data_IF_991186514369
#
_entry.id   IF_991186514369
#
_cell.length_a   1.000
_cell.length_b   1.000
_cell.length_c   1.000
_cell.angle_alpha   90.00
_cell.angle_beta   90.00
_cell.angle_gamma   90.00
#
_symmetry.space_group_name_H-M   'P 1'
#
loop_
_entity.id
_entity.type
_entity.pdbx_description
1 polymer ?
#
# COMPACT_ATOMS: atom_id res chain seq x y z
N UNK A 1 -39.84 19.46 -37.84
CA UNK A 1 -38.62 19.19 -38.21
C UNK A 1 -37.55 18.75 -36.78
N UNK A 2 -38.18 19.25 -35.58
CA UNK A 2 -37.30 19.19 -34.37
C UNK A 2 -37.20 18.04 -33.98
N UNK A 3 -38.56 17.07 -34.12
CA UNK A 3 -38.72 15.97 -33.21
C UNK A 3 -37.39 15.06 -33.43
N UNK A 4 -36.98 15.02 -34.78
CA UNK A 4 -35.93 13.82 -35.10
C UNK A 4 -34.70 14.22 -34.77
N UNK A 5 -34.37 15.29 -34.13
CA UNK A 5 -33.19 15.98 -33.83
C UNK A 5 -33.47 15.36 -32.12
N UNK A 6 -34.58 15.40 -31.78
CA UNK A 6 -34.62 15.12 -30.04
C UNK A 6 -34.90 13.41 -30.25
N UNK A 7 -35.41 12.78 -30.47
CA UNK A 7 -35.07 10.89 -30.50
C UNK A 7 -34.24 11.01 -31.08
N UNK A 8 -32.67 11.24 -32.18
CA UNK A 8 -31.71 11.53 -32.12
C UNK A 8 -30.57 11.55 -30.60
N UNK A 9 -30.54 12.52 -30.41
CA UNK A 9 -30.29 13.13 -29.08
C UNK A 9 -30.19 12.21 -27.99
N UNK A 10 -31.71 12.06 -27.88
CA UNK A 10 -31.75 10.75 -26.42
C UNK A 10 -31.64 9.12 -26.97
N UNK A 11 -31.36 9.31 -28.48
CA UNK A 11 -31.04 7.95 -28.84
C UNK A 11 -29.04 8.03 -28.75
N UNK A 12 -28.32 8.79 -28.89
CA UNK A 12 -27.07 8.81 -28.55
C UNK A 12 -26.92 9.03 -26.83
N UNK A 13 -27.23 9.54 -26.73
CA UNK A 13 -27.37 9.56 -24.93
C UNK A 13 -27.38 8.07 -24.27
N UNK A 14 -28.75 7.54 -25.34
CA UNK A 14 -28.76 6.23 -24.46
C UNK A 14 -27.65 5.18 -24.32
N UNK A 15 -26.93 5.26 -26.06
CA UNK A 15 -26.10 4.99 -26.40
C UNK A 15 -24.84 4.84 -25.72
N UNK A 16 -24.51 5.60 -25.36
CA UNK A 16 -23.01 6.25 -24.59
C UNK A 16 -23.33 5.83 -23.42
N UNK A 17 -24.53 5.85 -22.61
CA UNK A 17 -24.84 5.13 -21.34
C UNK A 17 -24.71 3.74 -20.99
N UNK A 18 -25.65 3.07 -22.44
CA UNK A 18 -25.21 1.54 -22.57
C UNK A 18 -24.44 0.62 -22.83
N UNK A 19 -23.88 1.26 -23.77
CA UNK A 19 -22.79 0.67 -24.71
C UNK A 19 -21.40 0.46 -23.29
N UNK A 20 -20.93 1.06 -22.44
CA UNK A 20 -20.32 0.95 -21.26
C UNK A 20 -20.94 -0.24 -20.65
N UNK A 21 -22.20 0.07 -20.41
CA UNK A 21 -22.61 -0.86 -19.32
C UNK A 21 -23.01 -2.58 -20.33
N UNK A 22 -22.70 -2.86 -21.54
CA UNK A 22 -22.66 -4.06 -22.12
C UNK A 22 -21.80 -4.86 -22.51
N UNK A 23 -20.47 -3.97 -22.25
CA UNK A 23 -19.29 -4.22 -22.67
C UNK A 23 -18.21 -4.96 -21.73
N UNK A 24 -18.06 -6.12 -21.08
CA UNK A 24 -17.35 -6.89 -19.90
C UNK A 24 -15.96 -6.64 -20.47
N UNK A 25 -15.48 -6.39 -21.15
CA UNK A 25 -13.95 -6.52 -20.98
C UNK A 25 -13.06 -5.13 -21.28
N UNK A 26 -14.20 -3.87 -21.30
CA UNK A 26 -13.60 -2.40 -21.37
C UNK A 26 -13.31 -1.83 -19.70
N UNK A 27 -11.76 -1.50 -19.74
CA UNK A 27 -11.74 -0.91 -18.39
C UNK A 27 -12.64 0.28 -18.38
N UNK A 28 -13.75 0.58 -19.08
CA UNK A 28 -14.66 1.64 -18.86
C UNK A 28 -16.10 1.18 -18.48
N UNK A 29 -16.30 -0.22 -17.96
CA UNK A 29 -17.57 -0.91 -17.92
C UNK A 29 -18.29 0.11 -16.63
N UNK A 30 -19.20 0.35 -16.64
CA UNK A 30 -19.63 1.14 -15.49
C UNK A 30 -20.04 0.11 -14.69
N UNK A 31 -20.14 -1.13 -14.88
CA UNK A 31 -20.94 -2.44 -13.54
C UNK A 31 -19.98 -2.63 -13.21
N UNK A 32 -18.28 -3.04 -13.44
CA UNK A 32 -17.48 -3.02 -12.90
C UNK A 32 -16.61 -2.24 -12.11
N UNK A 33 -17.06 -0.97 -12.51
CA UNK A 33 -16.69 0.79 -12.12
C UNK A 33 -17.63 0.58 -10.19
N UNK A 34 -18.70 0.47 -10.79
CA UNK A 34 -19.79 0.82 -9.19
C UNK A 34 -19.71 -0.28 -8.00
N UNK A 35 -19.12 -1.36 -8.40
CA UNK A 35 -18.44 -2.60 -7.32
C UNK A 35 -17.19 -2.30 -6.97
N UNK A 36 -16.48 -1.18 -7.23
CA UNK A 36 -15.01 -0.71 -6.54
C UNK A 36 -15.37 0.73 -5.96
N UNK A 37 -15.50 0.83 -4.37
CA UNK A 37 -15.09 2.00 -3.49
C UNK A 37 -14.48 3.02 -4.73
N UNK A 38 -15.18 4.32 -4.34
CA UNK A 38 -14.53 5.61 -5.30
C UNK A 38 -13.11 5.68 -5.06
N UNK A 39 -12.68 5.76 -3.54
CA UNK A 39 -11.59 5.61 -3.21
C UNK A 39 -10.56 4.90 -3.93
N UNK A 40 -11.09 3.47 -3.86
CA UNK A 40 -10.04 2.48 -4.90
C UNK A 40 -9.41 3.25 -6.27
N UNK A 41 -10.68 3.54 -6.82
CA UNK A 41 -10.79 4.09 -8.10
C UNK A 41 -9.88 5.30 -8.29
N UNK A 42 -10.00 6.41 -6.88
CA UNK A 42 -9.08 7.51 -7.29
C UNK A 42 -8.08 7.76 -6.62
N UNK A 43 -7.46 6.05 -5.91
CA UNK A 43 -6.01 5.96 -5.45
C UNK A 43 -4.93 5.92 -6.56
N UNK A 44 -4.89 6.06 -8.07
CA UNK A 44 -3.91 5.96 -8.57
C UNK A 44 -3.31 5.26 -9.36
N UNK A 45 -4.38 4.08 -8.98
CA UNK A 45 -3.95 2.19 -9.47
C UNK A 45 -5.18 2.22 -10.81
N UNK A 46 -4.83 2.43 -11.73
CA UNK A 46 -4.92 1.34 -13.17
C UNK A 46 -5.43 0.04 -12.82
N UNK A 47 -5.10 -0.76 -12.18
CA UNK A 47 -5.50 -1.82 -11.49
C UNK A 47 -6.43 -1.75 -10.30
N UNK A 48 -7.84 -2.83 -10.49
CA UNK A 48 -8.34 -3.11 -9.39
C UNK A 48 -7.88 -3.51 -7.89
N UNK A 49 -7.99 -3.00 -6.91
CA UNK A 49 -7.68 -3.31 -5.60
C UNK A 49 -7.47 -4.67 -5.86
N UNK A 50 -6.12 -4.94 -5.39
CA UNK A 50 -6.26 -6.47 -4.83
C UNK A 50 -7.19 -7.13 -4.04
N UNK A 51 -7.65 -8.20 -4.05
CA UNK A 51 -8.73 -8.77 -2.92
C UNK A 51 -7.92 -8.68 -1.32
N UNK A 52 -6.75 -9.13 -1.13
CA UNK A 52 -6.13 -8.84 0.00
C UNK A 52 -6.09 -7.49 0.78
N UNK A 53 -6.33 -6.24 0.12
CA UNK A 53 -7.10 -5.26 0.47
C UNK A 53 -8.39 -4.80 1.02
N UNK A 54 -9.54 -5.44 0.21
CA UNK A 54 -10.51 -5.63 0.86
C UNK A 54 -10.96 -6.74 1.69
N UNK A 55 -10.27 -7.05 1.88
CA UNK A 55 -10.27 -8.31 2.75
C UNK A 55 -9.48 -7.91 4.22
N UNK A 56 -8.59 -7.26 4.25
CA UNK A 56 -7.52 -6.50 5.34
C UNK A 56 -8.46 -5.07 5.78
N UNK A 57 -9.14 -4.41 5.14
CA UNK A 57 -10.07 -3.61 5.17
C UNK A 57 -11.97 -3.94 6.11
N UNK A 58 -12.07 -4.64 5.78
CA UNK A 58 -13.36 -6.05 6.07
C UNK A 58 -13.32 -6.33 7.47
N UNK A 59 -11.72 -6.84 7.41
CA UNK A 59 -11.11 -7.46 8.65
C UNK A 59 -11.17 -6.29 9.99
N UNK A 60 -11.04 -5.26 9.34
CA UNK A 60 -10.48 -3.97 10.00
C UNK A 60 -11.44 -3.89 10.69
N UNK A 61 -12.64 -3.63 10.07
CA UNK A 61 -14.14 -2.75 10.67
C UNK A 61 -15.04 -4.11 11.41
N UNK A 62 -14.60 -5.21 11.07
CA UNK A 62 -14.93 -6.56 11.97
C UNK A 62 -14.63 -6.85 13.41
N UNK A 63 -13.60 -6.54 13.26
CA UNK A 63 -12.62 -6.95 14.32
C UNK A 63 -11.83 -5.90 14.83
N UNK A 64 -11.74 -5.03 15.02
CA UNK A 64 -11.64 -3.36 16.33
C UNK A 64 -12.34 -2.93 16.72
N UNK A 65 -12.35 -2.00 17.67
CA UNK A 65 -13.35 -0.75 18.34
C UNK A 65 -13.82 -0.02 16.63
N UNK A 66 -14.89 0.19 17.33
CA UNK A 66 -15.38 1.64 16.36
C UNK A 66 -14.73 2.69 16.59
N UNK A 67 -14.02 3.15 17.44
CA UNK A 67 -13.24 4.34 17.64
C UNK A 67 -11.83 4.01 17.29
N UNK A 68 -11.54 3.07 17.26
CA UNK A 68 -9.69 2.75 17.32
C UNK A 68 -10.00 3.28 15.80
N UNK A 69 -8.22 3.91 16.21
CA UNK A 69 -7.34 4.51 14.99
C UNK A 69 -6.68 3.92 14.62
N UNK A 70 -6.03 3.82 13.53
CA UNK A 70 -5.08 3.11 12.52
C UNK A 70 -4.38 4.26 12.10
N UNK A 71 -2.80 3.60 12.40
CA UNK A 71 -1.93 4.43 11.65
C UNK A 71 -1.62 3.50 10.47
N UNK A 72 -1.36 4.03 9.04
CA UNK A 72 -0.45 3.67 8.20
C UNK A 72 -0.22 4.90 7.62
N UNK A 73 0.57 4.77 6.22
CA UNK A 73 1.17 6.17 5.48
C UNK A 73 -0.35 6.12 4.65
N UNK A 74 0.12 7.95 4.46
CA UNK A 74 -1.22 8.61 3.67
C UNK A 74 -2.16 8.03 2.80
N UNK A 75 -1.76 6.80 1.96
CA UNK A 75 -1.65 6.22 0.74
C UNK A 75 -2.93 5.64 1.08
N UNK A 76 -3.23 4.81 2.16
CA UNK A 76 -4.21 4.09 2.59
C UNK A 76 -5.57 4.93 3.39
N UNK A 77 -5.08 5.91 3.74
CA UNK A 77 -5.98 6.37 5.01
C UNK A 77 -7.80 6.67 4.46
N UNK A 78 -7.88 7.04 2.79
CA UNK A 78 -9.42 6.77 2.32
C UNK A 78 -9.97 5.66 2.82
N UNK A 79 -9.19 4.63 2.70
CA UNK A 79 -9.64 3.25 2.08
C UNK A 79 -10.10 3.11 3.59
N UNK A 80 -9.44 3.13 4.89
CA UNK A 80 -9.35 2.71 5.86
C UNK A 80 -10.40 3.63 6.50
N UNK A 81 -10.80 4.90 5.96
CA UNK A 81 -11.92 5.76 6.59
C UNK A 81 -13.20 5.21 5.90
N UNK A 82 -12.91 5.13 4.42
CA UNK A 82 -14.39 5.09 4.16
C UNK A 82 -14.97 3.44 3.80
N UNK A 83 -14.16 2.31 4.07
CA UNK A 83 -14.24 0.79 3.94
C UNK A 83 -14.23 0.31 5.44
N UNK A 84 -13.41 0.73 5.89
CA UNK A 84 -13.22 -0.08 7.25
C UNK A 84 -14.21 0.72 8.74
N UNK A 85 -14.57 1.83 7.79
CA UNK A 85 -14.87 2.90 9.16
C UNK A 85 -14.40 3.05 10.39
N UNK A 86 -13.29 3.28 10.24
CA UNK A 86 -12.26 4.07 11.67
C UNK A 86 -11.58 5.21 11.44
N UNK A 87 -10.73 5.86 12.42
CA UNK A 87 -10.03 6.59 12.58
C UNK A 87 -8.77 6.60 11.65
N UNK A 88 -8.37 7.35 10.66
CA UNK A 88 -7.22 7.18 10.02
C UNK A 88 -6.23 8.13 10.81
N UNK A 89 -4.88 8.24 11.06
CA UNK A 89 -3.92 9.43 11.19
C UNK A 89 -4.05 10.18 10.36
N UNK A 90 -3.58 9.94 8.90
CA UNK A 90 -3.56 10.65 7.84
C UNK A 90 -4.35 9.91 7.13
N UNK A 91 -4.14 10.85 5.37
CA UNK A 91 -4.99 10.41 4.49
C UNK A 91 -4.46 11.03 3.37
N UNK A 92 -5.23 10.74 2.17
CA UNK A 92 -4.56 11.06 0.80
C UNK A 92 -5.40 12.92 0.73
N UNK A 93 -5.64 13.52 1.71
CA UNK A 93 -5.66 14.85 1.41
C UNK A 93 -4.34 15.48 1.62
N UNK A 94 -3.45 14.91 2.44
CA UNK A 94 -2.03 15.25 2.16
C UNK A 94 -1.89 17.44 2.80
N UNK A 95 -3.17 17.35 4.01
CA UNK A 95 -3.49 18.50 4.02
C UNK A 95 -2.24 19.29 4.87
N UNK A 96 -1.70 18.19 5.80
CA UNK A 96 -0.34 18.76 6.63
C UNK A 96 0.53 17.85 6.94
N UNK A 97 1.82 18.79 6.13
CA UNK A 97 2.96 17.66 6.40
C UNK A 97 4.19 17.57 7.24
N UNK A 98 3.41 18.25 8.04
CA UNK A 98 4.06 17.98 9.61
C UNK A 98 3.45 16.68 9.72
N UNK A 99 2.31 16.26 10.22
CA UNK A 99 1.63 14.64 10.02
C UNK A 99 2.71 13.85 8.98
N UNK A 100 2.45 13.97 8.04
CA UNK A 100 2.80 13.04 7.30
C UNK A 100 4.58 12.91 7.36
N UNK A 101 5.29 14.19 7.95
CA UNK A 101 6.71 13.75 7.98
C UNK A 101 6.69 13.02 9.57
N UNK A 102 6.00 13.16 10.44
CA UNK A 102 5.62 12.65 11.39
C UNK A 102 5.40 10.84 11.64
N UNK A 103 4.56 10.70 10.69
CA UNK A 103 4.22 9.20 10.20
C UNK A 103 5.52 8.58 9.98
N UNK A 104 6.49 8.91 8.98
CA UNK A 104 7.75 9.03 7.96
C UNK A 104 8.79 8.35 9.44
N UNK A 105 8.71 9.47 10.24
CA UNK A 105 9.31 9.22 11.53
C UNK A 105 9.50 8.01 12.27
N UNK A 106 8.18 7.61 12.53
CA UNK A 106 7.54 6.62 13.38
C UNK A 106 7.72 5.64 12.59
N UNK A 107 8.16 5.38 11.20
CA UNK A 107 8.09 4.14 10.26
C UNK A 107 9.61 4.16 10.42
N UNK A 108 10.44 5.37 10.80
CA UNK A 108 11.79 5.28 10.92
C UNK A 108 12.54 5.14 12.49
N UNK A 109 11.62 5.04 13.07
CA UNK A 109 12.17 5.20 14.82
C UNK A 109 12.27 3.50 14.70
N UNK A 110 13.50 3.41 15.96
CA UNK A 110 12.88 2.20 16.67
C UNK A 110 11.53 1.69 17.08
N UNK A 111 11.84 0.73 17.59
CA UNK A 111 9.97 -0.10 17.56
C UNK A 111 9.53 0.54 19.06
N UNK A 112 10.75 0.83 20.08
CA UNK A 112 10.20 1.43 21.18
C UNK A 112 9.40 3.10 21.23
N UNK A 113 10.30 3.59 20.20
CA UNK A 113 10.40 5.63 20.26
C UNK A 113 8.95 5.53 19.50
N UNK A 114 8.97 4.37 18.37
CA UNK A 114 7.46 4.51 17.48
C UNK A 114 6.40 3.95 18.26
N UNK A 115 6.73 3.55 19.28
CA UNK A 115 5.39 2.64 20.11
C UNK A 115 4.63 3.63 20.51
N UNK A 116 6.00 4.89 21.48
CA UNK A 116 5.67 5.74 22.37
C UNK A 116 4.93 7.23 21.55
N UNK A 117 5.69 7.40 20.29
CA UNK A 117 5.40 7.90 19.18
C UNK A 117 3.45 7.49 18.92
N UNK A 118 3.25 6.69 18.40
CA UNK A 118 1.90 6.11 18.18
C UNK A 118 1.45 6.63 19.20
N UNK A 119 1.22 6.25 20.30
CA UNK A 119 0.33 6.35 21.81
C UNK A 119 0.34 7.93 21.72
N UNK A 120 1.43 8.03 21.51
CA UNK A 120 0.83 10.26 21.48
C UNK A 120 -0.21 10.72 20.20
N UNK A 121 -0.27 9.53 19.75
CA UNK A 121 -1.42 9.77 18.84
C UNK A 121 -2.82 9.09 18.77
N UNK A 122 -2.92 8.47 20.23
CA UNK A 122 -4.19 7.21 20.28
C UNK A 122 -3.97 5.81 19.02
N UNK A 123 -2.83 5.69 18.56
CA UNK A 123 -3.33 5.24 17.73
C UNK A 123 -3.10 3.45 18.53
N UNK A 124 -4.08 2.84 17.41
CA UNK A 124 -4.70 1.42 18.40
C UNK A 124 -4.00 0.51 17.72
N UNK A 125 -3.82 0.61 16.24
CA UNK A 125 -2.95 -0.22 15.10
C UNK A 125 -2.34 0.12 14.15
N UNK A 126 -1.56 -0.40 13.67
CA UNK A 126 -0.75 -0.04 12.58
C UNK A 126 -0.55 -0.88 11.09
N UNK A 127 -1.01 -0.57 10.31
CA UNK A 127 -1.18 -0.88 9.05
C UNK A 127 -0.18 -0.50 8.14
N UNK A 128 0.37 -1.71 7.18
CA UNK A 128 1.67 -1.40 6.16
C UNK A 128 0.88 -2.46 5.30
N UNK A 129 1.68 -1.98 4.25
CA UNK A 129 1.65 -2.83 2.86
C UNK A 129 2.67 -3.25 2.29
N UNK A 130 2.71 -4.66 2.56
CA UNK A 130 4.00 -5.50 2.13
C UNK A 130 3.52 -6.27 0.44
N UNK A 131 4.32 -5.81 -0.96
CA UNK A 131 3.81 -6.36 -1.76
C UNK A 131 4.72 -7.60 -2.24
N UNK A 132 4.20 -8.61 -2.25
CA UNK A 132 5.39 -9.97 -2.05
C UNK A 132 4.61 -11.27 -3.38
N UNK A 133 5.38 -12.07 -4.16
CA UNK A 133 4.71 -12.72 -4.87
C UNK A 133 5.64 -13.91 -4.37
N UNK A 134 4.45 -14.98 -4.12
CA UNK A 134 5.18 -16.30 -3.37
C UNK A 134 5.89 -17.32 -4.96
N UNK A 135 6.72 -17.62 -4.00
CA UNK A 135 7.44 -18.31 -5.50
C UNK A 135 7.26 -20.19 -4.84
N UNK A 136 6.41 -20.58 -5.63
CA UNK A 136 6.27 -22.11 -5.50
C UNK A 136 7.20 -22.85 -6.10
N UNK A 137 7.33 -24.01 -5.51
CA UNK A 137 8.77 -24.84 -5.46
C UNK A 137 10.18 -24.56 -5.19
N UNK A 138 10.54 -23.57 -4.63
CA UNK A 138 11.85 -23.41 -4.69
C UNK A 138 12.90 -23.91 -3.29
N UNK A 139 11.83 -24.36 -2.76
CA UNK A 139 12.81 -25.09 -1.68
C UNK A 139 12.24 -26.56 -1.28
N UNK A 140 13.61 -28.12 -1.07
CA UNK A 140 13.21 -29.19 -0.94
C UNK A 140 13.09 -29.31 0.62
N UNK A 141 13.32 -28.38 1.48
CA UNK A 141 12.88 -27.76 2.94
C UNK A 141 11.55 -27.68 3.35
N UNK A 142 10.70 -27.92 2.48
CA UNK A 142 9.01 -26.72 2.75
C UNK A 142 8.99 -25.98 3.00
N UNK A 143 9.99 -24.85 2.81
CA UNK A 143 10.06 -23.09 3.00
C UNK A 143 9.71 -22.43 1.55
N UNK A 144 8.84 -21.41 2.45
CA UNK A 144 8.15 -20.25 1.20
C UNK A 144 8.98 -19.43 1.14
N UNK A 145 9.08 -19.59 0.03
CA UNK A 145 10.16 -17.97 -0.67
C UNK A 145 8.97 -17.41 -1.10
N UNK A 146 9.45 -15.89 -0.98
CA UNK A 146 9.02 -14.66 -1.19
C UNK A 146 9.93 -13.88 -2.61
N UNK A 147 9.58 -13.43 -3.43
CA UNK A 147 10.07 -12.19 -4.39
C UNK A 147 9.40 -10.95 -3.82
N UNK A 148 9.64 -9.98 -3.21
CA UNK A 148 9.48 -8.31 -3.47
C UNK A 148 8.81 -7.92 -4.53
N UNK A 149 7.80 -7.90 -4.58
CA UNK A 149 7.58 -7.09 -5.60
C UNK A 149 7.07 -5.18 -5.51
N UNK A 150 6.69 -4.79 -6.37
CA UNK A 150 6.85 -3.13 -6.43
C UNK A 150 5.70 -2.63 -5.85
N UNK A 151 5.64 -1.67 -5.15
CA UNK A 151 4.55 -0.85 -4.67
C UNK A 151 4.32 -0.97 -3.07
N UNK A 152 4.69 -1.68 -2.59
CA UNK A 152 4.81 -1.82 -1.05
C UNK A 152 5.00 -0.98 -0.08
N UNK A 153 5.10 -0.80 0.43
CA UNK A 153 5.64 0.07 1.87
C UNK A 153 7.24 0.26 1.80
N UNK A 154 7.71 -1.05 2.00
CA UNK A 154 9.40 -0.93 1.80
C UNK A 154 9.75 -0.45 0.65
N UNK A 155 8.81 -0.30 -0.50
CA UNK A 155 9.98 0.17 -1.58
C UNK A 155 9.62 1.62 -1.41
N UNK A 156 9.02 2.06 -1.06
CA UNK A 156 8.48 3.76 -0.67
C UNK A 156 9.68 4.57 0.40
N UNK A 157 10.40 3.43 1.20
CA UNK A 157 11.78 4.08 2.20
C UNK A 157 12.45 5.22 1.77
N UNK A 158 13.07 5.12 0.71
CA UNK A 158 13.77 6.06 0.11
C UNK A 158 12.67 7.82 0.49
N UNK A 159 11.50 7.67 -0.24
CA UNK A 159 10.88 8.70 0.42
C UNK A 159 10.14 9.01 1.84
N UNK A 160 10.14 7.87 2.73
CA UNK A 160 10.00 8.05 3.77
C UNK A 160 10.97 8.54 4.43
N UNK A 161 12.37 8.32 4.38
CA UNK A 161 13.44 8.83 4.63
C UNK A 161 13.85 10.29 4.55
N UNK A 162 13.49 10.42 2.99
CA UNK A 162 13.63 11.81 2.62
C UNK A 162 12.65 12.80 3.28
N UNK A 163 11.16 12.52 3.43
CA UNK A 163 10.27 12.83 4.58
C UNK A 163 10.34 13.10 5.40
N UNK A 164 11.25 12.45 6.50
CA UNK A 164 11.58 12.09 7.55
C UNK A 164 12.85 13.60 7.58
N UNK A 165 13.46 13.81 6.85
CA UNK A 165 14.61 14.79 6.98
C UNK A 165 15.70 13.67 7.51
N UNK A 166 15.97 12.39 7.22
CA UNK A 166 16.99 11.96 7.21
C UNK A 166 18.06 11.44 6.36
N UNK A 167 19.18 11.21 6.50
CA UNK A 167 20.26 10.75 5.06
C UNK A 167 20.05 9.30 4.59
N UNK A 168 19.87 8.87 3.48
CA UNK A 168 19.55 7.88 2.64
C UNK A 168 20.92 6.69 3.24
N UNK A 169 21.66 6.91 3.43
CA UNK A 169 23.39 5.93 3.39
C UNK A 169 22.89 5.24 4.35
N UNK A 170 22.49 5.36 5.97
CA UNK A 170 22.25 4.64 6.78
C UNK A 170 21.26 3.07 6.49
N UNK A 171 20.23 3.94 6.21
CA UNK A 171 18.83 2.92 5.81
C UNK A 171 18.82 1.98 3.92
N UNK A 172 19.68 2.46 3.43
CA UNK A 172 19.76 2.05 2.12
C UNK A 172 21.24 1.31 1.17
N UNK A 173 20.99 0.49 0.32
CA UNK A 173 22.15 0.27 -0.11
C UNK A 173 22.89 1.08 -1.46
N UNK A 174 23.59 1.13 -1.84
CA UNK A 174 24.41 2.08 -2.68
C UNK A 174 23.75 2.14 -3.98
N UNK A 175 22.53 2.08 -4.63
CA UNK A 175 21.55 2.28 -5.56
C UNK A 175 21.17 3.00 -4.61
N UNK A 176 20.44 3.37 -3.56
CA UNK A 176 19.62 4.26 -2.85
C UNK A 176 18.33 4.30 -3.10
N UNK A 177 17.71 3.06 -2.97
CA UNK A 177 16.83 2.53 -3.32
C UNK A 177 15.99 1.46 -2.40
N UNK A 178 17.17 0.15 -2.68
CA UNK A 178 16.99 -0.77 -1.59
C UNK A 178 17.67 -1.15 -0.14
N UNK A 179 16.34 -1.14 0.69
CA UNK A 179 16.43 -1.28 1.93
C UNK A 179 17.52 -2.30 2.20
N UNK A 180 18.40 -1.91 3.60
CA UNK A 180 19.61 -2.73 3.86
C UNK A 180 19.28 -2.87 5.36
N UNK A 181 20.09 -4.12 5.81
CA UNK A 181 19.97 -4.62 7.09
C UNK A 181 19.56 -3.65 8.28
N UNK A 182 20.32 -2.25 8.50
CA UNK A 182 20.03 -1.62 9.13
C UNK A 182 18.47 -1.18 9.22
N UNK A 183 18.08 -0.96 8.04
CA UNK A 183 16.66 -0.44 7.52
C UNK A 183 15.98 -1.77 8.61
N UNK A 184 15.86 -3.06 8.10
CA UNK A 184 14.78 -3.69 8.01
C UNK A 184 15.31 -4.29 9.70
N UNK A 185 16.47 -3.98 10.68
CA UNK A 185 16.37 -4.89 11.88
C UNK A 185 16.46 -3.42 13.05
N UNK A 186 16.33 -2.29 12.59
CA UNK A 186 16.27 -1.28 13.57
C UNK A 186 15.49 -0.18 13.45
N UNK A 187 14.19 -0.69 12.17
CA UNK A 187 13.63 0.80 12.04
C UNK A 187 11.86 0.19 12.65
N UNK A 188 11.27 0.20 12.67
CA UNK A 188 9.42 0.09 13.37
C UNK A 188 9.33 -0.68 11.73
N UNK A 189 9.02 -0.16 10.32
CA UNK A 189 9.04 -0.40 9.46
C UNK A 189 9.53 -1.70 9.07
N UNK A 190 10.51 -1.74 9.11
CA UNK A 190 11.27 -2.85 8.97
C UNK A 190 11.13 -3.88 9.62
N UNK A 191 11.10 -3.83 11.02
CA UNK A 191 10.35 -4.97 11.73
C UNK A 191 9.25 -5.37 11.68
N UNK A 192 8.36 -5.02 10.93
CA UNK A 192 7.26 -5.17 10.34
C UNK A 192 7.03 -5.88 9.05
N UNK A 193 7.75 -5.95 8.60
CA UNK A 193 8.32 -6.49 7.27
C UNK A 193 7.93 -7.99 7.26
N UNK A 194 7.18 -9.10 7.03
CA UNK A 194 7.20 -10.28 7.97
C UNK A 194 7.99 -11.11 7.06
N UNK A 195 9.18 -10.60 6.26
CA UNK A 195 10.35 -11.63 5.89
C UNK A 195 11.04 -10.61 5.75
N UNK A 196 12.58 -11.49 5.75
CA UNK A 196 14.04 -11.21 5.24
C UNK A 196 14.26 -11.28 4.12
N UNK A 197 14.77 -10.62 3.56
CA UNK A 197 15.48 -10.51 1.99
C UNK A 197 15.96 -11.37 2.09
N UNK A 198 16.55 -12.23 0.96
CA UNK A 198 17.96 -12.93 0.92
C UNK A 198 18.66 -12.35 0.18
N UNK A 199 17.85 -12.11 -0.87
CA UNK A 199 18.77 -11.47 -2.31
C UNK A 199 18.14 -10.03 -2.57
N UNK A 200 19.36 -9.43 -3.40
CA UNK A 200 19.22 -8.09 -3.81
C UNK A 200 19.58 -7.36 -5.15
N UNK A 201 19.00 -7.57 -6.09
CA UNK A 201 19.58 -6.54 -7.47
C UNK A 201 19.70 -5.16 -8.03
N UNK A 202 21.04 -4.58 -7.87
CA UNK A 202 21.47 -3.08 -8.08
C UNK A 202 21.20 -3.21 -9.47
N UNK A 203 19.94 -2.83 -9.75
CA UNK A 203 19.96 -2.09 -11.61
C UNK A 203 20.42 -1.30 -12.39
N UNK A 204 21.05 -0.17 -11.27
CA UNK A 204 22.35 0.43 -11.48
C UNK A 204 23.65 0.00 -11.71
N UNK A 205 23.96 -0.78 -10.92
CA UNK A 205 25.50 -1.33 -10.76
C UNK A 205 25.29 -2.37 -11.42
N UNK A 206 24.64 -3.13 -11.53
CA UNK A 206 24.63 -4.82 -12.43
C UNK A 206 24.89 -5.96 -10.97
N UNK A 207 25.22 -5.26 -9.57
CA UNK A 207 25.67 -6.02 -8.49
C UNK A 207 24.14 -6.89 -8.19
N UNK A 208 24.47 -7.90 -7.85
CA UNK A 208 23.55 -8.80 -6.85
C UNK A 208 24.92 -8.64 -5.78
N UNK A 209 23.33 -8.68 -4.76
CA UNK A 209 24.13 -9.23 -3.18
C UNK A 209 23.24 -10.30 -3.01
N UNK A 210 24.06 -10.93 -2.24
CA UNK A 210 23.16 -12.33 -1.00
C UNK A 210 23.35 -12.26 0.25
N UNK A 211 22.89 -11.75 0.76
CA UNK A 211 22.82 -12.08 2.58
C UNK A 211 21.71 -12.91 2.67
N UNK A 212 22.36 -13.84 3.23
CA UNK A 212 21.75 -15.50 3.71
C UNK A 212 20.89 -14.65 4.98
N UNK A 213 20.01 -14.42 5.18
CA UNK A 213 19.35 -14.46 6.55
C UNK A 213 18.09 -15.96 5.82
N UNK A 214 17.81 -16.88 6.82
CA UNK A 214 16.74 -17.08 6.28
C UNK A 214 15.70 -16.72 6.70
N UNK A 215 14.96 -16.03 5.78
CA UNK A 215 13.37 -15.32 6.22
C UNK A 215 12.20 -16.11 5.50
N UNK A 216 11.72 -16.38 6.63
CA UNK A 216 10.43 -17.09 6.64
C UNK A 216 9.00 -16.32 6.72
N UNK A 217 8.10 -16.52 6.20
CA UNK A 217 6.56 -15.95 6.85
C UNK A 217 5.80 -17.39 6.97
N UNK A 218 6.05 -17.76 8.48
CA UNK A 218 5.31 -18.83 8.88
C UNK A 218 3.65 -18.30 8.69
N UNK A 219 2.74 -19.03 7.19
CA UNK A 219 1.48 -18.44 7.66
C UNK A 219 0.91 -19.30 8.53
#
# INVERSE_FOLDING_TARGET
KNYIFKILFVAVIFVLFTVPLVYPDSSGNWISVVDIPPTLLTGGTNNPPSNDWLETLEWIKNNTSEDAVIASWWDYGYWITTISDRTSLIDNATLIDSRIKYMAQIFLSSSDEGWNMLNEWNADYVVIFVAAERLENYSNSGERLYVLGTGGDETKSQWFIRIAGLPLQPYLHSDFFTVNTNFLSNTLLGKMIPYTPIAYYDQLNQQSWTEFRPGFIPL
#
